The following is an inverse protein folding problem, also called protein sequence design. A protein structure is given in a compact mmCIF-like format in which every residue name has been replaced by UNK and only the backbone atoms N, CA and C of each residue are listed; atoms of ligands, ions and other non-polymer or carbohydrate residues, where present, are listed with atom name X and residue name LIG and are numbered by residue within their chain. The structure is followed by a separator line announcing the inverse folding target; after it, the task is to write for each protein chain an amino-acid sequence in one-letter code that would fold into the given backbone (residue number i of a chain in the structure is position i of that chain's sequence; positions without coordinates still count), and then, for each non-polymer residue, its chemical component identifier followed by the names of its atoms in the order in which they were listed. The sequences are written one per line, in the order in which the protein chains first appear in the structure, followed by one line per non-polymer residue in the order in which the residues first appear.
data_IF_043028074206
#
_entry.id   IF_043028074206
#
_cell.length_a   1.000
_cell.length_b   1.000
_cell.length_c   1.000
_cell.angle_alpha   90.00
_cell.angle_beta   90.00
_cell.angle_gamma   90.00
#
_symmetry.space_group_name_H-M   'P 1'
#
loop_
_entity.id
_entity.type
_entity.pdbx_description
1 polymer ?
#
# COMPACT_ATOMS: atom_id res chain seq x y z
N UNK A 1 23.45 7.12 5.60
CA UNK A 1 21.73 7.09 5.55
C UNK A 1 21.39 6.26 4.59
N UNK A 2 20.20 5.27 5.02
CA UNK A 2 19.62 4.69 4.03
C UNK A 2 18.80 5.59 2.78
N UNK A 3 19.01 4.77 1.54
CA UNK A 3 18.26 6.17 1.05
C UNK A 3 17.00 6.21 0.77
N UNK A 4 16.26 7.38 1.10
CA UNK A 4 15.07 7.58 1.12
C UNK A 4 14.63 8.01 -0.35
N UNK A 5 13.93 7.48 -0.39
CA UNK A 5 12.84 7.66 -1.77
C UNK A 5 11.30 7.99 -1.27
N UNK A 6 10.75 9.21 -1.24
CA UNK A 6 9.11 9.71 -1.21
C UNK A 6 8.40 9.92 -2.91
N UNK A 7 7.48 9.42 -2.57
CA UNK A 7 6.54 9.49 -3.67
C UNK A 7 4.91 10.03 -3.23
N UNK A 8 4.36 10.79 -4.14
CA UNK A 8 2.87 11.56 -3.95
C UNK A 8 1.87 11.11 -5.15
N UNK A 9 1.04 10.64 -5.12
CA UNK A 9 0.21 10.50 -5.83
C UNK A 9 -1.54 11.20 -5.27
N UNK A 10 -1.47 11.80 -5.83
CA UNK A 10 -3.06 12.48 -6.05
C UNK A 10 -4.34 12.18 -7.15
N UNK A 11 -5.60 11.68 -7.13
CA UNK A 11 -6.30 11.25 -7.74
C UNK A 11 -7.73 11.41 -7.11
N UNK A 12 -8.52 11.85 -7.46
CA UNK A 12 -9.98 11.54 -7.35
C UNK A 12 -10.31 10.24 -7.76
N UNK A 13 -11.42 9.72 -6.35
CA UNK A 13 -11.75 8.61 -6.79
C UNK A 13 -13.60 8.41 -6.04
N UNK A 14 -13.77 7.75 -7.09
CA UNK A 14 -15.42 7.75 -7.09
C UNK A 14 -15.67 6.04 -7.49
N UNK A 15 -14.75 5.31 -8.01
CA UNK A 15 -15.25 3.23 -7.51
C UNK A 15 -13.91 2.99 -6.94
N UNK A 16 -13.87 1.54 -6.51
CA UNK A 16 -13.48 0.59 -5.76
C UNK A 16 -12.16 0.14 -6.85
N UNK A 17 -12.10 0.05 -8.53
CA UNK A 17 -11.13 0.37 -9.38
C UNK A 17 -10.58 1.17 -9.89
N UNK A 18 -10.77 2.84 -9.06
CA UNK A 18 -10.15 3.70 -8.50
C UNK A 18 -9.11 3.94 -7.78
N UNK A 19 -9.90 2.91 -6.39
CA UNK A 19 -9.06 2.65 -5.18
C UNK A 19 -7.97 2.12 -5.30
N UNK A 20 -7.99 0.69 -6.23
CA UNK A 20 -7.09 -0.20 -6.87
C UNK A 20 -5.88 0.10 -7.62
N UNK A 21 -6.30 1.06 -8.42
CA UNK A 21 -5.57 2.02 -9.42
C UNK A 21 -4.52 3.13 -8.41
N UNK A 22 -4.68 3.20 -7.64
CA UNK A 22 -4.44 4.55 -6.59
C UNK A 22 -3.12 3.68 -5.90
N UNK A 23 -3.99 2.64 -5.50
CA UNK A 23 -3.07 1.47 -4.50
C UNK A 23 -2.00 0.65 -4.38
N UNK A 24 -2.32 0.72 -6.35
CA UNK A 24 -1.43 -0.12 -7.34
C UNK A 24 -1.50 -1.72 -6.24
N UNK A 25 -2.76 -2.23 -6.22
CA UNK A 25 -3.43 -3.85 -5.78
C UNK A 25 -3.43 -4.58 -6.77
N UNK A 26 -3.07 -5.67 -7.29
CA UNK A 26 -4.02 -6.41 -7.92
C UNK A 26 -5.23 -7.04 -7.94
N UNK A 27 -6.12 -7.45 -8.85
CA UNK A 27 -7.59 -7.98 -8.31
C UNK A 27 -7.57 -9.07 -7.62
N UNK A 28 -6.75 -10.12 -7.60
CA UNK A 28 -6.81 -10.90 -6.83
C UNK A 28 -6.34 -10.78 -5.67
N UNK A 29 -4.95 -10.10 -5.66
CA UNK A 29 -4.93 -9.67 -4.18
C UNK A 29 -6.53 -8.87 -2.93
N UNK A 30 -6.64 -7.51 -3.71
CA UNK A 30 -7.67 -7.11 -3.58
C UNK A 30 -8.86 -7.94 -2.94
N UNK A 31 -9.31 -9.02 -3.97
CA UNK A 31 -10.60 -10.31 -3.53
C UNK A 31 -10.01 -10.90 -2.52
N UNK A 32 -9.00 -11.64 -2.18
CA UNK A 32 -8.66 -12.21 -1.02
C UNK A 32 -8.43 -11.34 0.22
N UNK A 33 -8.16 -10.23 0.00
CA UNK A 33 -8.44 -9.24 1.68
C UNK A 33 -10.02 -9.20 1.75
N UNK A 34 -10.89 -8.39 0.88
CA UNK A 34 -12.24 -8.51 0.96
C UNK A 34 -12.77 -9.67 1.71
N UNK A 35 -12.46 -10.85 1.48
CA UNK A 35 -12.54 -12.20 1.07
C UNK A 35 -12.16 -12.80 3.18
N UNK A 36 -11.58 -11.76 3.57
CA UNK A 36 -10.80 -11.84 5.20
C UNK A 36 -10.25 -12.75 4.70
N UNK A 37 -8.86 -13.42 3.95
CA UNK A 37 -8.22 -14.41 3.61
C UNK A 37 -6.98 -13.92 3.56
N UNK A 38 -6.54 -13.07 3.59
CA UNK A 38 -4.99 -12.53 3.64
C UNK A 38 -5.32 -11.10 4.98
N UNK A 39 -4.47 -11.15 5.86
CA UNK A 39 -4.78 -10.43 7.12
C UNK A 39 -3.59 -9.26 6.59
N UNK A 40 -4.16 -8.24 6.21
CA UNK A 40 -2.68 -6.94 5.59
C UNK A 40 -2.73 -6.07 6.77
N UNK A 41 -1.50 -5.66 6.93
CA UNK A 41 -1.38 -4.40 7.84
C UNK A 41 -0.74 -3.39 7.19
N UNK A 42 -1.47 -2.19 7.11
CA UNK A 42 -1.06 -0.75 6.18
C UNK A 42 -1.26 -0.88 4.96
N UNK A 43 -1.26 -0.28 3.46
CA UNK A 43 -2.76 -0.03 2.47
C UNK A 43 -3.42 -1.00 2.13
N UNK A 44 -3.68 -2.21 2.51
CA UNK A 44 -4.49 -3.22 2.58
C UNK A 44 -6.05 -2.93 2.91
N UNK A 45 -5.74 -2.18 4.66
CA UNK A 45 -6.37 -2.02 5.07
C UNK A 45 -7.32 -1.03 4.62
N UNK A 46 -7.31 -0.32 3.55
CA UNK A 46 -8.25 0.83 2.72
C UNK A 46 -9.47 -0.31 1.95
N UNK A 47 -9.20 -1.87 1.77
CA UNK A 47 -9.65 -2.20 1.38
C UNK A 47 -10.79 -3.03 2.08
N UNK A 48 -10.87 -3.18 2.99
CA UNK A 48 -11.69 -3.25 4.02
C UNK A 48 -12.58 -2.49 4.92
N UNK A 49 -12.65 -0.61 4.13
CA UNK A 49 -13.51 -0.08 4.45
C UNK A 49 -14.49 0.37 3.23
N UNK A 50 -15.14 -0.56 3.51
CA UNK A 50 -16.37 -0.42 2.31
C UNK A 50 -17.24 0.83 2.18
N UNK A 51 -17.08 1.71 3.17
CA UNK A 51 -18.05 2.53 3.82
C UNK A 51 -17.44 4.12 3.19
N UNK A 52 -15.98 3.90 2.59
CA UNK A 52 -15.50 4.76 1.89
C UNK A 52 -15.92 5.43 0.38
N UNK A 53 -16.60 4.59 -0.34
CA UNK A 53 -17.11 4.55 -2.17
C UNK A 53 -17.58 5.92 -1.77
N UNK A 54 -17.31 7.38 -2.64
CA UNK A 54 -17.90 8.62 -2.55
C UNK A 54 -16.88 9.08 -3.83
N UNK A 55 -17.40 10.35 -3.73
CA UNK A 55 -16.62 11.01 -4.56
C UNK A 55 -15.59 12.03 -3.45
N UNK A 56 -14.25 11.43 -3.49
CA UNK A 56 -13.51 12.05 -2.80
C UNK A 56 -12.24 12.37 -3.18
N UNK A 57 -11.35 13.00 -2.91
CA UNK A 57 -10.28 13.28 -2.96
C UNK A 57 -9.14 12.90 -2.06
N UNK A 58 -8.15 12.02 -2.71
CA UNK A 58 -7.55 10.84 -2.06
C UNK A 58 -6.00 11.28 -2.25
N UNK A 59 -5.03 11.59 -1.44
CA UNK A 59 -3.85 11.85 -1.58
C UNK A 59 -3.07 10.61 -1.32
N UNK A 60 -2.14 9.87 -1.57
CA UNK A 60 -1.07 8.64 -1.26
C UNK A 60 0.15 9.20 -1.46
N UNK A 61 0.86 9.23 -0.25
CA UNK A 61 1.72 9.49 0.27
C UNK A 61 2.63 8.23 0.62
N UNK A 62 3.82 7.46 -0.25
CA UNK A 62 4.24 6.54 0.21
C UNK A 62 5.75 7.14 0.41
N UNK A 63 6.67 6.46 1.26
CA UNK A 63 8.11 6.49 1.81
C UNK A 63 8.35 5.12 1.73
N UNK A 64 9.74 4.95 0.85
CA UNK A 64 10.66 3.53 0.68
C UNK A 64 11.75 3.74 1.52
N UNK A 65 11.97 2.54 2.41
CA UNK A 65 13.76 3.01 2.99
C UNK A 65 14.31 1.77 2.61
N UNK A 66 15.60 1.78 1.97
CA UNK A 66 16.54 0.85 1.53
C UNK A 66 17.19 0.38 2.88
N UNK A 67 16.93 -0.41 3.21
CA UNK A 67 18.09 -1.27 4.27
C UNK A 67 18.88 -1.79 3.86
N UNK A 68 19.78 -2.17 4.90
CA UNK A 68 20.79 -3.29 4.71
C UNK A 68 21.37 -4.16 5.73
N UNK A 69 21.00 -5.07 5.00
CA UNK A 69 21.64 -6.24 6.55
C UNK A 69 23.00 -6.16 6.91
N UNK A 70 23.54 -6.40 6.99
CA UNK A 70 25.37 -6.27 7.41
C UNK A 70 25.48 -7.77 7.99
N UNK A 71 25.66 -9.22 7.11
CA UNK A 71 26.63 -9.96 8.32
C UNK A 71 28.04 -9.72 8.74
N UNK A 72 28.16 -9.64 10.04
CA UNK A 72 29.62 -9.72 10.25
C UNK A 72 29.95 -11.51 10.10
N UNK A 73 31.32 -11.39 9.53
CA UNK A 73 32.01 -12.42 9.40
C UNK A 73 32.50 -13.26 10.69
N UNK A 74 32.34 -14.44 11.22
CA UNK A 74 32.02 -14.78 12.12
C UNK A 74 33.79 -15.29 13.24
N UNK A 75 34.94 -14.49 12.10
CA UNK A 75 35.92 -15.24 12.33
C UNK A 75 36.90 -13.92 12.60
N UNK A 76 37.20 -13.59 14.16
CA UNK A 76 38.42 -12.39 14.29
C UNK A 76 38.93 -13.11 15.45
#
# INVERSE_FOLDING_TARGET
LPDQETSSRYQTTASEDDMRDLLDVSADLARKVKAGKVDFIGTGTYFRDTLKVGKTVESLTRMYFTTYTVALAANA
#
